data_IF_292073930859
#
_entry.id   IF_292073930859
#
_cell.length_a   1.000
_cell.length_b   1.000
_cell.length_c   1.000
_cell.angle_alpha   90.00
_cell.angle_beta   90.00
_cell.angle_gamma   90.00
#
_symmetry.space_group_name_H-M   'P 1'
#
loop_
_entity.id
_entity.type
_entity.pdbx_description
1 polymer ?
#
# COMPACT_ATOMS: atom_id res chain seq x y z
N UNK A 1 13.36 12.97 38.81
CA UNK A 1 13.92 11.79 37.55
C UNK A 1 12.09 11.29 36.92
N UNK A 2 11.40 11.98 36.29
CA UNK A 2 10.45 10.98 35.95
C UNK A 2 11.03 9.67 35.29
N UNK A 3 10.29 8.57 35.44
CA UNK A 3 10.99 6.92 35.37
C UNK A 3 9.94 7.28 33.81
N UNK A 4 11.02 6.41 32.76
CA UNK A 4 11.07 6.25 31.40
C UNK A 4 9.44 5.89 30.90
N UNK A 5 8.83 5.03 31.80
CA UNK A 5 7.53 4.40 31.56
C UNK A 5 6.53 5.55 31.73
N UNK A 6 6.71 6.71 32.86
CA UNK A 6 5.69 7.83 33.30
C UNK A 6 6.17 8.97 31.88
N UNK A 7 7.23 8.99 31.15
CA UNK A 7 7.23 9.65 29.87
C UNK A 7 6.41 8.91 28.96
N UNK A 8 6.58 7.61 29.05
CA UNK A 8 5.86 7.16 27.66
C UNK A 8 4.20 7.13 28.32
N UNK A 9 3.92 6.61 29.20
CA UNK A 9 2.54 7.08 29.31
C UNK A 9 1.67 8.28 29.13
N UNK A 10 2.64 9.65 29.44
CA UNK A 10 2.14 10.85 29.21
C UNK A 10 2.16 11.16 28.01
N UNK A 11 3.29 10.53 26.91
CA UNK A 11 3.21 10.44 25.53
C UNK A 11 1.60 10.00 24.69
N UNK A 12 1.13 8.74 25.29
CA UNK A 12 -0.38 8.15 25.14
C UNK A 12 -1.52 9.11 25.25
N UNK A 13 -1.40 9.79 26.70
CA UNK A 13 -2.51 10.53 27.14
C UNK A 13 -2.38 12.00 26.95
N UNK A 14 -1.20 12.51 26.05
CA UNK A 14 -1.49 14.22 25.59
C UNK A 14 -1.71 13.75 24.28
N UNK A 15 -2.10 12.10 23.72
CA UNK A 15 -1.72 12.52 22.00
C UNK A 15 -1.07 12.94 21.50
N UNK A 16 0.82 12.85 21.61
CA UNK A 16 2.09 12.77 21.33
C UNK A 16 2.72 11.28 20.51
N UNK A 17 2.16 10.06 20.52
CA UNK A 17 2.51 8.94 19.80
C UNK A 17 1.93 9.18 18.36
N UNK A 18 3.09 8.19 17.72
CA UNK A 18 2.94 7.98 16.05
C UNK A 18 2.32 6.56 15.73
N UNK A 19 1.57 6.41 14.69
CA UNK A 19 1.40 4.86 14.51
C UNK A 19 1.85 4.65 13.25
N UNK A 20 2.85 3.69 13.39
CA UNK A 20 2.86 3.44 12.00
C UNK A 20 2.32 1.54 11.34
N UNK A 21 2.07 1.59 10.35
CA UNK A 21 1.31 0.22 9.48
C UNK A 21 1.74 -0.13 8.54
N UNK A 22 2.40 -0.97 8.68
CA UNK A 22 3.39 -2.23 7.42
C UNK A 22 2.52 -3.21 6.67
N UNK A 23 2.23 -3.21 5.31
CA UNK A 23 1.66 -4.33 4.72
C UNK A 23 3.15 -5.02 4.03
N UNK A 24 3.63 -5.73 4.82
CA UNK A 24 4.77 -6.53 4.74
C UNK A 24 4.26 -8.08 3.67
N UNK A 25 4.89 -8.75 2.73
CA UNK A 25 4.70 -9.62 2.13
C UNK A 25 4.22 -11.13 2.73
N UNK A 26 4.36 -10.95 4.27
CA UNK A 26 4.15 -12.34 5.18
C UNK A 26 3.72 -12.03 6.39
N UNK A 27 3.30 -10.61 6.57
CA UNK A 27 2.67 -9.75 8.20
C UNK A 27 2.45 -8.29 7.44
N UNK A 28 1.75 -8.43 8.39
CA UNK A 28 0.88 -7.18 8.60
C UNK A 28 1.59 -6.24 10.31
N UNK A 29 2.11 -5.53 10.15
CA UNK A 29 2.78 -4.91 11.38
C UNK A 29 2.74 -3.49 11.74
N UNK A 30 1.79 -3.03 13.14
CA UNK A 30 1.65 -2.19 13.64
C UNK A 30 2.09 -1.96 14.84
N UNK A 31 3.08 -0.64 14.68
CA UNK A 31 4.05 0.14 15.81
C UNK A 31 3.80 1.53 16.20
N UNK A 32 3.57 1.49 17.25
CA UNK A 32 3.20 2.70 18.63
C UNK A 32 4.51 3.25 18.62
N UNK A 33 5.27 4.21 18.32
CA UNK A 33 6.59 5.16 18.86
C UNK A 33 6.17 6.83 19.59
N UNK A 34 6.88 6.92 20.41
CA UNK A 34 6.91 8.21 21.33
C UNK A 34 7.07 9.23 20.60
N UNK A 35 7.41 10.51 21.59
CA UNK A 35 7.43 11.38 21.23
C UNK A 35 9.40 11.41 20.73
N UNK A 36 10.13 10.17 21.13
CA UNK A 36 11.41 10.39 21.05
C UNK A 36 11.75 9.10 20.08
N UNK A 37 10.86 8.83 19.37
CA UNK A 37 10.60 7.44 18.19
C UNK A 37 11.06 6.08 18.73
N UNK A 38 11.21 6.20 19.79
CA UNK A 38 11.16 4.90 20.64
C UNK A 38 9.97 4.00 20.18
N UNK A 39 9.97 2.49 20.19
CA UNK A 39 8.88 1.84 20.38
C UNK A 39 8.72 1.60 21.02
N UNK A 40 6.96 1.61 21.51
CA UNK A 40 6.28 1.75 22.97
C UNK A 40 5.14 0.30 23.15
N UNK A 41 4.41 -0.41 21.97
CA UNK A 41 4.33 -1.30 21.91
C UNK A 41 3.76 -1.60 20.11
N UNK A 42 3.57 -2.73 20.28
CA UNK A 42 3.72 -3.39 18.90
C UNK A 42 2.39 -4.52 18.50
N UNK A 43 2.42 -4.70 16.96
CA UNK A 43 1.19 -5.91 16.99
C UNK A 43 1.34 -6.15 15.85
N UNK A 44 1.15 -7.64 15.52
CA UNK A 44 0.76 -7.89 13.99
C UNK A 44 0.18 -9.29 13.38
N UNK A 45 0.40 -9.35 12.09
CA UNK A 45 -0.81 -10.64 11.45
C UNK A 45 -0.08 -10.99 10.73
N UNK A 46 0.24 -12.66 10.57
CA UNK A 46 0.72 -13.29 9.99
C UNK A 46 -0.45 -13.44 8.47
N UNK A 47 0.32 -13.65 7.70
CA UNK A 47 -0.73 -13.60 6.19
C UNK A 47 -0.01 -13.95 4.86
N UNK A 48 -0.91 -14.70 3.99
CA UNK A 48 0.02 -15.45 2.63
C UNK A 48 -0.33 -14.85 1.21
N UNK A 49 0.38 -14.79 0.38
CA UNK A 49 0.09 -14.81 -0.87
C UNK A 49 -0.73 -15.77 -1.34
N UNK A 50 -1.95 -15.84 -2.07
CA UNK A 50 -2.31 -17.35 -2.76
C UNK A 50 -2.42 -16.91 -3.91
N UNK A 51 -2.02 -18.09 -5.04
CA UNK A 51 -2.57 -18.37 -6.17
C UNK A 51 -4.03 -18.69 -6.51
N UNK A 52 -4.36 -17.28 -7.29
CA UNK A 52 -5.99 -17.45 -7.66
C UNK A 52 -6.08 -17.51 -9.24
N UNK A 53 -6.71 -18.01 -9.73
CA UNK A 53 -6.55 -17.97 -11.59
C UNK A 53 -5.77 -17.36 -12.11
N UNK A 54 -4.35 -18.04 -11.62
CA UNK A 54 -2.91 -17.85 -11.80
C UNK A 54 -2.66 -16.73 -11.49
N UNK A 55 -2.67 -16.17 -10.74
CA UNK A 55 -2.14 -14.78 -10.19
C UNK A 55 -1.91 -15.11 -8.26
N UNK A 56 -0.80 -14.45 -8.19
CA UNK A 56 -0.77 -13.92 -6.31
C UNK A 56 -1.14 -12.94 -6.14
N UNK A 57 -2.14 -13.35 -5.25
CA UNK A 57 -3.26 -12.07 -4.84
C UNK A 57 -2.96 -12.57 -3.11
N UNK A 58 -3.55 -10.92 -2.77
CA UNK A 58 -3.85 -10.71 -1.15
C UNK A 58 -5.62 -10.72 -1.32
N UNK A 59 -6.54 -11.09 -0.76
CA UNK A 59 -7.64 -10.65 -0.79
C UNK A 59 -7.96 -9.39 0.10
N UNK A 60 -8.91 -8.13 -0.36
CA UNK A 60 -9.15 -7.33 0.15
C UNK A 60 -9.75 -6.96 1.75
N UNK A 61 -10.47 -8.39 2.11
CA UNK A 61 -10.76 -8.57 3.18
C UNK A 61 -9.43 -9.19 3.73
N UNK A 62 -9.06 -9.75 3.50
CA UNK A 62 -7.45 -10.26 4.62
C UNK A 62 -6.74 -9.19 4.91
N UNK A 63 -6.68 -7.96 3.93
CA UNK A 63 -6.25 -6.53 4.28
C UNK A 63 -6.93 -5.62 5.32
N UNK A 64 -7.70 -5.92 5.82
CA UNK A 64 -8.84 -5.43 6.65
C UNK A 64 -8.52 -5.83 8.13
N UNK A 65 -8.28 -7.54 8.00
CA UNK A 65 -8.81 -8.51 8.62
C UNK A 65 -7.01 -8.13 9.57
N UNK A 66 -6.35 -8.50 9.07
CA UNK A 66 -4.72 -7.91 8.94
C UNK A 66 -5.07 -6.75 9.55
N UNK A 67 -5.01 -5.40 9.43
CA UNK A 67 -5.03 -4.55 10.17
C UNK A 67 -5.67 -4.26 11.27
N UNK A 68 -6.28 -5.11 11.47
CA UNK A 68 -7.55 -4.58 12.78
C UNK A 68 -6.95 -5.46 13.47
N UNK A 69 -6.52 -6.53 13.22
CA UNK A 69 -5.50 -7.66 14.55
C UNK A 69 -4.14 -7.40 14.43
N UNK A 70 -3.56 -6.54 13.84
CA UNK A 70 -2.20 -5.91 14.01
C UNK A 70 -2.27 -5.02 15.36
N UNK A 71 -3.53 -3.81 14.59
CA UNK A 71 -4.06 -2.90 15.38
C UNK A 71 -4.33 -3.15 17.23
N UNK A 72 -4.96 -4.37 17.25
CA UNK A 72 -5.62 -4.61 18.46
C UNK A 72 -4.69 -5.63 19.07
N UNK A 73 -3.78 -6.27 18.76
CA UNK A 73 -2.24 -7.03 19.22
C UNK A 73 -2.00 -5.80 20.27
N UNK A 74 -0.96 -4.56 19.68
CA UNK A 74 -1.06 -3.36 19.98
C UNK A 74 -1.29 -2.37 21.17
N UNK A 75 -2.96 -2.20 20.92
CA UNK A 75 -3.64 -1.77 21.69
C UNK A 75 -3.62 -2.97 23.10
N UNK A 76 -3.53 -3.62 23.25
CA UNK A 76 -3.35 -4.88 23.83
C UNK A 76 -2.21 -4.77 24.71
N UNK A 77 -1.18 -4.60 24.44
CA UNK A 77 -0.05 -4.38 24.40
C UNK A 77 0.38 -3.06 25.57
N UNK A 78 -0.10 -1.90 24.86
CA UNK A 78 -0.80 -0.78 25.71
C UNK A 78 -1.01 -0.83 26.80
N UNK A 79 -2.59 -1.61 26.77
CA UNK A 79 -3.18 -1.88 28.35
C UNK A 79 -2.48 -2.49 28.80
N UNK A 80 -1.62 -3.65 28.75
CA UNK A 80 -0.92 -4.23 29.63
C UNK A 80 0.15 -3.84 30.25
N UNK A 81 0.88 -2.89 29.28
CA UNK A 81 2.29 -2.50 29.95
C UNK A 81 1.72 -1.01 30.88
N UNK A 82 0.54 -0.05 30.24
CA UNK A 82 0.47 0.70 30.82
C UNK A 82 -1.08 1.25 32.03
N UNK A 83 -1.73 0.25 31.52
CA UNK A 83 -3.30 0.34 32.23
C UNK A 83 -3.86 1.42 31.03
N UNK A 84 -3.44 1.74 30.25
CA UNK A 84 -4.26 2.79 29.17
C UNK A 84 -5.16 1.91 27.95
N UNK A 85 -6.25 2.77 27.47
CA UNK A 85 -6.70 2.73 26.45
C UNK A 85 -6.12 3.69 25.51
N UNK A 86 -5.67 3.09 24.35
CA UNK A 86 -5.05 3.91 23.28
C UNK A 86 -6.29 4.20 22.38
N UNK A 87 -6.59 5.35 22.55
CA UNK A 87 -8.05 5.98 21.99
C UNK A 87 -7.40 7.18 20.80
N UNK A 88 -6.46 7.52 21.05
CA UNK A 88 -5.75 8.36 19.87
C UNK A 88 -4.27 8.50 19.66
N UNK A 89 -4.18 8.98 18.62
CA UNK A 89 -2.60 9.05 18.23
C UNK A 89 -2.35 10.27 17.33
N UNK A 90 -1.35 10.69 17.38
CA UNK A 90 -0.83 11.95 16.62
C UNK A 90 -1.21 11.83 15.10
N UNK A 91 -0.64 11.17 14.42
CA UNK A 91 -0.73 10.47 12.99
C UNK A 91 -0.48 9.13 12.80
N UNK A 92 -0.91 8.90 11.95
CA UNK A 92 -0.60 7.34 10.87
C UNK A 92 -0.29 7.61 9.94
N UNK A 93 0.85 6.62 9.82
CA UNK A 93 1.61 6.13 9.01
C UNK A 93 1.34 4.82 7.98
N UNK A 94 1.37 5.10 6.63
CA UNK A 94 1.54 3.50 6.30
C UNK A 94 2.23 3.04 5.07
N UNK A 95 2.96 1.93 5.33
CA UNK A 95 3.23 1.37 4.22
C UNK A 95 3.01 -0.11 3.74
N UNK A 96 3.23 -0.36 2.59
CA UNK A 96 3.25 -1.26 2.02
C UNK A 96 3.89 -1.76 0.77
N UNK A 97 3.55 -3.33 0.64
CA UNK A 97 4.58 -3.48 -0.87
C UNK A 97 4.55 -2.48 -1.69
N UNK A 98 5.08 -2.39 -2.65
CA UNK A 98 5.54 -1.45 -3.52
C UNK A 98 4.86 -2.26 -5.03
N UNK A 99 4.28 -2.08 -6.18
CA UNK A 99 4.11 -2.16 -7.33
C UNK A 99 2.50 -3.37 -7.01
N UNK A 100 2.58 -3.70 -8.21
CA UNK A 100 1.57 -4.67 -8.33
C UNK A 100 0.30 -3.52 -9.40
N UNK A 101 -1.29 -4.08 -9.06
CA UNK A 101 -2.42 -3.60 -9.98
C UNK A 101 -3.25 -3.57 -9.00
N UNK A 102 -3.78 -3.20 -8.90
CA UNK A 102 -5.54 -3.45 -8.47
C UNK A 102 -6.53 -2.13 -9.30
N UNK A 103 -7.54 -2.47 -9.63
CA UNK A 103 -7.96 -1.59 -11.00
C UNK A 103 -9.61 -1.83 -10.40
N UNK A 104 -9.88 -0.78 -10.49
CA UNK A 104 -11.23 0.09 -9.97
C UNK A 104 -12.34 0.57 -10.91
N UNK A 105 -13.54 0.17 -10.94
CA UNK A 105 -14.45 0.98 -12.00
C UNK A 105 -15.06 2.37 -11.25
N UNK A 106 -15.91 3.10 -11.84
CA UNK A 106 -16.23 4.00 -11.40
C UNK A 106 -17.22 3.94 -9.96
N UNK A 107 -17.68 2.98 -9.55
CA UNK A 107 -18.65 2.75 -8.48
C UNK A 107 -17.19 2.41 -7.24
N UNK A 108 -16.17 2.29 -7.61
CA UNK A 108 -15.34 1.90 -7.14
C UNK A 108 -14.81 -0.16 -6.21
N UNK A 109 -15.43 -0.22 -7.05
CA UNK A 109 -15.16 -1.71 -7.36
C UNK A 109 -14.02 -2.30 -7.40
N UNK A 110 -13.26 -3.14 -6.41
CA UNK A 110 -11.82 -3.67 -7.79
C UNK A 110 -12.49 -4.66 -8.56
N UNK A 111 -12.07 -4.69 -9.61
CA UNK A 111 -12.46 -5.00 -11.03
C UNK A 111 -11.95 -6.77 -10.83
N UNK A 112 -10.94 -7.15 -10.76
CA UNK A 112 -9.80 -8.29 -10.89
C UNK A 112 -8.99 -8.47 -9.20
N UNK A 113 -9.19 -9.62 -9.04
CA UNK A 113 -7.91 -9.97 -7.62
C UNK A 113 -7.11 -9.07 -7.88
N UNK A 114 -6.68 -8.25 -6.78
CA UNK A 114 -4.95 -7.78 -6.24
C UNK A 114 -3.76 -8.50 -7.01
N UNK A 115 -3.44 -8.53 -8.08
CA UNK A 115 -1.96 -9.10 -9.07
C UNK A 115 -0.71 -8.09 -8.07
N UNK A 116 -0.54 -8.82 -7.39
CA UNK A 116 1.02 -8.58 -6.28
C UNK A 116 2.10 -8.26 -7.19
N UNK A 117 3.38 -7.89 -6.82
CA UNK A 117 4.71 -7.66 -7.09
C UNK A 117 5.44 -9.49 -7.47
N UNK A 118 5.04 -10.41 -7.14
CA UNK A 118 5.19 -11.93 -7.22
C UNK A 118 4.79 -11.98 -8.66
N UNK A 119 3.95 -11.71 -9.17
CA UNK A 119 3.33 -11.98 -10.84
C UNK A 119 4.63 -11.58 -11.52
N UNK A 120 4.98 -12.91 -12.50
CA UNK A 120 5.80 -12.51 -13.78
C UNK A 120 5.09 -13.02 -15.32
N UNK A 121 3.76 -12.39 -15.15
CA UNK A 121 2.89 -12.63 -16.21
C UNK A 121 2.92 -11.55 -16.72
N UNK A 122 3.95 -10.56 -17.61
CA UNK A 122 3.71 -9.52 -17.97
C UNK A 122 5.25 -8.93 -18.87
N UNK A 123 5.70 -9.97 -18.69
CA UNK A 123 7.31 -10.42 -19.97
C UNK A 123 6.90 -9.08 -21.12
N UNK A 124 6.10 -9.47 -22.00
CA UNK A 124 5.32 -9.04 -23.04
C UNK A 124 5.39 -7.35 -23.20
N UNK A 125 4.50 -7.19 -22.10
CA UNK A 125 3.88 -5.91 -22.16
C UNK A 125 5.42 -4.73 -21.45
N UNK A 126 5.79 -5.06 -20.29
CA UNK A 126 6.94 -4.66 -20.20
C UNK A 126 7.76 -4.75 -21.38
N UNK A 127 8.28 -5.71 -21.93
CA UNK A 127 9.71 -5.53 -23.52
C UNK A 127 9.20 -4.09 -23.91
N UNK A 128 7.41 -4.54 -24.47
CA UNK A 128 7.23 -3.30 -25.28
C UNK A 128 6.86 -2.08 -24.63
N UNK A 129 6.68 -1.96 -23.43
CA UNK A 129 6.72 -0.37 -22.89
C UNK A 129 7.99 0.20 -22.55
N UNK A 130 9.11 -0.81 -22.59
CA UNK A 130 10.18 -0.65 -22.41
C UNK A 130 11.10 -0.27 -23.51
N UNK A 131 10.43 -0.62 -24.69
CA UNK A 131 10.81 -0.20 -26.38
C UNK A 131 10.40 1.13 -26.71
N UNK A 132 9.03 1.05 -26.11
CA UNK A 132 8.07 2.45 -26.33
C UNK A 132 8.69 3.78 -25.70
N UNK A 133 9.27 3.35 -24.15
CA UNK A 133 9.28 4.79 -23.78
C UNK A 133 11.01 5.13 -23.93
N UNK A 134 12.07 3.96 -24.57
CA UNK A 134 13.33 3.84 -24.39
C UNK A 134 13.63 3.91 -22.98
N UNK A 135 13.14 3.72 -21.59
CA UNK A 135 12.81 3.33 -20.82
C UNK A 135 12.68 2.00 -19.75
N UNK A 136 13.50 1.65 -19.04
CA UNK A 136 13.61 0.50 -18.33
C UNK A 136 12.03 0.31 -17.55
N UNK A 137 10.73 -0.44 -18.17
CA UNK A 137 9.77 -0.84 -17.15
C UNK A 137 9.41 -2.53 -16.44
N UNK A 138 10.04 -2.33 -15.39
CA UNK A 138 9.60 -4.06 -14.61
C UNK A 138 8.23 -4.27 -14.85
N UNK A 139 8.47 -5.51 -15.03
CA UNK A 139 7.40 -6.22 -14.92
C UNK A 139 6.22 -6.62 -13.81
N UNK A 140 6.78 -6.32 -13.03
CA UNK A 140 6.17 -5.50 -11.67
C UNK A 140 5.41 -4.41 -11.10
N UNK A 141 5.51 -3.30 -12.21
CA UNK A 141 5.21 -1.82 -12.54
C UNK A 141 3.32 -2.35 -12.75
N UNK A 142 2.68 -1.50 -12.06
CA UNK A 142 1.48 -0.91 -12.15
C UNK A 142 1.16 -0.63 -13.90
N UNK A 143 2.26 -0.07 -14.82
CA UNK A 143 1.58 0.34 -15.86
C UNK A 143 1.92 -1.25 -16.83
N UNK A 144 2.78 -1.92 -16.75
CA UNK A 144 2.91 -3.63 -16.82
C UNK A 144 1.95 -4.51 -17.04
N UNK A 145 1.46 -4.01 -16.10
CA UNK A 145 0.11 -5.42 -15.90
C UNK A 145 -0.99 -4.54 -16.69
N UNK A 146 -1.69 -3.48 -16.46
CA UNK A 146 -2.65 -2.65 -17.51
C UNK A 146 -2.70 -3.09 -19.18
N UNK A 147 -1.35 -2.58 -19.66
CA UNK A 147 -0.66 -3.20 -21.07
C UNK A 147 -0.84 -4.13 -21.31
N UNK A 148 -0.45 -5.58 -20.06
CA UNK A 148 -0.65 -6.61 -20.53
C UNK A 148 -2.01 -7.03 -20.58
N UNK A 149 -2.74 -6.34 -19.60
CA UNK A 149 -4.36 -6.69 -19.45
C UNK A 149 -4.81 -6.39 -21.10
N UNK A 150 -4.54 -5.07 -21.34
CA UNK A 150 -4.82 -4.77 -22.69
C UNK A 150 -4.11 -5.85 -24.11
N UNK A 151 -3.23 -6.07 -23.80
CA UNK A 151 -3.04 -7.40 -24.90
C UNK A 151 -3.79 -8.79 -25.30
N UNK A 152 -3.67 -9.13 -24.01
CA UNK A 152 -4.44 -10.00 -23.34
C UNK A 152 -6.44 -9.82 -23.82
N UNK A 153 -6.57 -8.39 -23.95
CA UNK A 153 -8.12 -8.62 -24.36
C UNK A 153 -8.81 -8.90 -22.98
N UNK A 154 -8.36 -8.13 -21.99
CA UNK A 154 -8.78 -8.59 -20.98
C UNK A 154 -10.52 -7.83 -20.03
N UNK A 155 -11.16 -8.51 -20.33
CA UNK A 155 -12.79 -7.78 -19.82
C UNK A 155 -13.11 -6.70 -18.92
N UNK A 156 -12.08 -6.47 -18.04
CA UNK A 156 -12.35 -5.41 -16.77
C UNK A 156 -11.56 -3.61 -17.62
N UNK A 157 -10.76 -3.90 -19.10
CA UNK A 157 -10.36 -2.91 -18.68
C UNK A 157 -10.82 -1.79 -19.39
N UNK A 158 -12.14 -2.22 -20.50
CA UNK A 158 -13.30 -1.22 -20.21
C UNK A 158 -13.51 -0.21 -19.24
N UNK A 159 -13.73 -0.69 -18.24
CA UNK A 159 -14.50 -0.79 -16.97
C UNK A 159 -13.17 -0.08 -15.98
N UNK A 160 -12.16 0.30 -16.02
CA UNK A 160 -10.92 0.67 -15.19
C UNK A 160 -10.88 2.55 -15.55
N UNK A 161 -11.46 2.74 -13.96
CA UNK A 161 -11.22 4.33 -14.02
C UNK A 161 -10.52 4.84 -12.88
N UNK A 162 -9.93 3.17 -12.47
CA UNK A 162 -8.62 4.22 -11.35
C UNK A 162 -7.99 3.12 -10.70
N UNK A 163 -6.38 3.24 -11.14
CA UNK A 163 -5.57 2.62 -10.43
C UNK A 163 -4.48 3.05 -9.12
N UNK A 164 -4.19 2.25 -8.43
CA UNK A 164 -3.75 2.46 -7.52
C UNK A 164 -2.72 1.45 -6.27
N UNK A 165 -2.14 1.29 -5.72
CA UNK A 165 -0.93 0.56 -5.24
C UNK A 165 -1.92 -0.20 -4.01
N UNK A 166 -1.24 -1.17 -2.98
CA UNK A 166 -2.06 -1.66 -1.65
C UNK A 166 -2.04 -0.18 -0.79
N UNK A 167 -0.96 0.18 -0.56
CA UNK A 167 -0.32 1.46 -0.08
C UNK A 167 -1.60 2.59 0.32
N UNK A 168 -2.27 3.45 -1.64
CA UNK A 168 -3.12 4.31 -2.20
C UNK A 168 -4.28 3.16 -1.74
N UNK A 169 -4.83 2.01 -1.72
CA UNK A 169 -5.88 1.86 -1.19
C UNK A 169 -6.32 1.76 0.03
N UNK A 170 -5.13 1.34 0.98
CA UNK A 170 -5.75 1.76 2.03
C UNK A 170 -6.04 2.98 2.85
N UNK A 171 -5.02 3.92 2.54
CA UNK A 171 -5.13 5.65 2.52
C UNK A 171 -6.27 5.84 2.09
N UNK A 172 -6.95 5.55 0.76
CA UNK A 172 -7.87 5.90 0.42
C UNK A 172 -9.50 5.69 0.82
N UNK A 173 -9.24 4.52 1.24
CA UNK A 173 -10.11 3.80 2.17
C UNK A 173 -10.54 4.37 3.71
N UNK A 174 -9.29 4.90 4.04
CA UNK A 174 -9.40 5.23 5.45
C UNK A 174 -9.60 7.21 5.34
N UNK A 175 -9.34 7.56 4.60
CA UNK A 175 -9.54 9.25 4.44
C UNK A 175 -10.69 9.38 3.69
N UNK A 176 -10.79 8.91 2.53
CA UNK A 176 -11.74 9.04 1.10
C UNK A 176 -11.19 9.68 -0.29
N UNK A 177 -9.66 10.29 0.14
CA UNK A 177 -8.62 10.65 -0.61
C UNK A 177 -7.90 9.79 -1.42
N UNK A 178 -7.94 9.71 -2.59
CA UNK A 178 -7.35 8.88 -3.80
C UNK A 178 -6.14 9.56 -4.09
N UNK A 179 -4.95 9.31 -3.39
CA UNK A 179 -3.75 9.81 -3.77
C UNK A 179 -2.61 8.91 -3.57
N UNK A 180 -1.68 9.47 -3.97
CA UNK A 180 -0.29 8.48 -3.24
C UNK A 180 0.82 9.44 -3.02
N UNK A 181 1.45 9.11 -2.37
CA UNK A 181 3.14 9.33 -2.36
C UNK A 181 3.71 9.55 -3.64
N UNK A 182 4.72 10.36 -4.13
CA UNK A 182 5.81 9.84 -5.35
C UNK A 182 5.86 8.75 -5.15
N UNK A 183 6.87 8.43 -4.18
CA UNK A 183 7.60 7.05 -4.13
C UNK A 183 6.44 5.84 -4.12
N UNK A 184 5.38 5.85 -4.26
CA UNK A 184 4.52 4.80 -4.63
C UNK A 184 4.28 5.09 -6.03
N UNK A 185 4.10 6.19 -6.07
CA UNK A 185 3.19 5.93 -7.71
C UNK A 185 4.43 5.92 -8.50
N UNK A 186 5.89 6.01 -8.22
CA UNK A 186 6.75 6.06 -8.90
C UNK A 186 6.68 4.05 -9.37
N UNK A 187 6.52 3.45 -8.66
CA UNK A 187 6.45 2.03 -8.94
C UNK A 187 5.12 1.58 -10.00
N UNK A 188 4.20 2.16 -10.40
CA UNK A 188 3.00 2.15 -11.33
C UNK A 188 3.20 3.16 -12.83
N UNK A 189 4.09 4.07 -12.78
CA UNK A 189 4.39 4.69 -13.95
C UNK A 189 5.76 5.86 -13.75
N UNK A 190 6.75 5.88 -14.84
CA UNK A 190 7.96 7.05 -14.98
C UNK A 190 7.10 8.11 -14.39
N UNK A 191 7.77 8.89 -13.32
CA UNK A 191 8.38 9.89 -12.87
C UNK A 191 9.12 10.83 -13.75
N UNK A 192 8.48 11.93 -13.76
CA UNK A 192 9.51 13.29 -13.82
C UNK A 192 10.34 14.07 -13.09
N UNK A 193 11.46 13.81 -12.57
CA UNK A 193 11.67 14.25 -11.31
C UNK A 193 11.86 15.43 -11.00
N UNK A 194 11.87 16.66 -12.40
CA UNK A 194 11.73 18.06 -11.81
C UNK A 194 9.55 18.18 -11.49
N UNK A 195 9.52 17.80 -11.86
CA UNK A 195 7.81 18.30 -11.76
C UNK A 195 7.32 17.21 -10.72
N UNK A 196 8.15 16.18 -9.94
CA UNK A 196 7.42 15.36 -9.13
C UNK A 196 5.58 14.48 -9.68
N UNK A 197 5.61 14.35 -11.18
CA UNK A 197 4.68 13.97 -11.57
C UNK A 197 5.01 13.05 -12.75
N UNK A 198 4.07 12.28 -13.19
CA UNK A 198 3.75 11.44 -14.11
C UNK A 198 4.56 12.33 -15.11
N UNK A 199 5.58 11.28 -16.07
CA UNK A 199 5.90 11.87 -17.51
C UNK A 199 5.11 12.53 -18.40
N UNK A 200 4.71 13.74 -18.56
CA UNK A 200 3.89 13.64 -19.88
C UNK A 200 4.08 12.91 -21.11
N UNK A 201 5.89 13.30 -21.61
CA UNK A 201 5.81 12.42 -22.54
C UNK A 201 5.90 11.23 -22.94
N UNK A 202 5.57 10.29 -21.67
CA UNK A 202 5.69 8.98 -21.76
C UNK A 202 4.07 8.77 -21.65
N UNK A 203 3.10 8.86 -21.31
CA UNK A 203 1.66 9.21 -21.10
C UNK A 203 1.26 9.69 -22.61
N UNK A 204 1.59 10.53 -23.19
CA UNK A 204 1.36 10.96 -25.09
C UNK A 204 2.16 9.91 -25.88
N UNK A 205 3.19 9.02 -25.43
CA UNK A 205 3.38 7.77 -26.25
C UNK A 205 2.60 6.82 -25.77
N UNK A 206 1.69 6.41 -25.08
CA UNK A 206 1.51 5.18 -24.08
C UNK A 206 -0.42 5.57 -25.19
N UNK A 207 -0.21 6.87 -24.95
CA UNK A 207 -2.20 6.90 -25.34
C UNK A 207 -2.38 6.63 -27.26
N UNK A 208 -1.26 7.06 -28.18
CA UNK A 208 -1.08 6.47 -28.96
C UNK A 208 -1.27 5.21 -29.57
#
# INVERSE_FOLDING_TARGET
MVSLRAEEMLDIVDVRTNLGIEFGSTRIKAVLIDSKFQTIASGSYEWENKLIDGYWTYSTEEVWKGLRRSYRELATEVYKKYGLILEKVASIGFSAMMHGYMAFDKTDKLLVPFRTWRNSTTSEASRMLTELFDFNIPERWTIAHYYQAILNREKHINQVEYLTTLAGYVHWQLTGEKVLGIGDASGMFPIDSATKTYNKKFINLFEK
#
